data_IF_231796076443
#
_entry.id   IF_231796076443
#
_cell.length_a   1.000
_cell.length_b   1.000
_cell.length_c   1.000
_cell.angle_alpha   90.00
_cell.angle_beta   90.00
_cell.angle_gamma   90.00
#
_symmetry.space_group_name_H-M   'P 1'
#
loop_
_entity.id
_entity.type
_entity.pdbx_description
1 polymer ?
#
# COMPACT_ATOMS: atom_id res chain seq x y z
N UNK A 1 34.63 30.25 -23.44
CA UNK A 1 34.07 29.87 -23.00
C UNK A 1 34.27 28.16 -21.99
N UNK A 2 35.00 28.45 -20.59
CA UNK A 2 35.54 26.99 -20.39
C UNK A 2 34.98 25.91 -20.35
N UNK A 3 35.23 24.70 -20.34
CA UNK A 3 35.18 23.36 -21.36
C UNK A 3 34.52 22.59 -20.46
N UNK A 4 34.70 23.35 -18.97
CA UNK A 4 33.63 22.66 -17.59
C UNK A 4 31.80 23.29 -18.09
N UNK A 5 32.21 24.72 -18.46
CA UNK A 5 30.63 25.50 -18.52
C UNK A 5 30.23 24.72 -20.00
N UNK A 6 30.67 23.92 -21.25
CA UNK A 6 30.32 23.36 -22.07
C UNK A 6 29.51 22.22 -21.55
N UNK A 7 30.46 20.94 -21.07
CA UNK A 7 30.02 20.12 -20.40
C UNK A 7 28.79 20.56 -19.60
N UNK A 8 28.97 21.20 -19.00
CA UNK A 8 27.62 21.52 -17.82
C UNK A 8 26.18 22.22 -18.83
N UNK A 9 26.15 22.69 -19.57
CA UNK A 9 25.36 23.19 -20.49
C UNK A 9 24.92 22.29 -21.65
N UNK A 10 25.43 20.79 -21.71
CA UNK A 10 25.13 20.18 -22.17
C UNK A 10 24.56 18.81 -21.18
N UNK A 11 24.80 18.91 -20.03
CA UNK A 11 24.43 17.53 -18.62
C UNK A 11 22.77 18.34 -18.30
N UNK A 12 23.32 19.59 -18.17
CA UNK A 12 21.21 19.65 -17.49
C UNK A 12 20.13 19.63 -18.88
N UNK A 13 20.23 19.86 -19.83
CA UNK A 13 19.44 19.01 -20.69
C UNK A 13 18.86 17.77 -20.46
N UNK A 14 20.11 16.85 -20.63
CA UNK A 14 19.88 15.89 -20.92
C UNK A 14 19.49 14.86 -19.23
N UNK A 15 19.83 15.62 -18.25
CA UNK A 15 19.26 15.72 -16.79
C UNK A 15 17.78 16.07 -16.92
N UNK A 16 17.61 17.02 -17.06
CA UNK A 16 15.91 17.50 -17.67
C UNK A 16 15.08 16.44 -18.29
N UNK A 17 15.05 15.63 -19.46
CA UNK A 17 15.10 14.77 -19.95
C UNK A 17 14.56 13.57 -19.37
N UNK A 18 15.80 13.39 -18.91
CA UNK A 18 15.57 12.10 -17.90
C UNK A 18 14.35 12.23 -16.98
N UNK A 19 15.07 13.11 -16.25
CA UNK A 19 13.78 13.43 -14.88
C UNK A 19 12.08 13.58 -16.08
N UNK A 20 11.71 14.08 -17.43
CA UNK A 20 10.70 14.24 -17.61
C UNK A 20 10.59 12.76 -17.97
N UNK A 21 11.11 11.85 -18.82
CA UNK A 21 10.57 10.71 -19.07
C UNK A 21 10.04 10.03 -18.02
N UNK A 22 11.29 9.63 -16.99
CA UNK A 22 11.15 9.23 -15.89
C UNK A 22 9.39 9.57 -14.96
N UNK A 23 8.77 10.72 -14.99
CA UNK A 23 7.79 11.07 -14.58
C UNK A 23 6.41 10.53 -15.71
N UNK A 24 6.75 10.65 -16.88
CA UNK A 24 5.95 10.35 -17.83
C UNK A 24 5.55 8.48 -17.71
N UNK A 25 6.63 7.78 -17.00
CA UNK A 25 6.64 6.82 -17.00
C UNK A 25 5.75 6.50 -16.00
N UNK A 26 6.06 7.10 -14.29
CA UNK A 26 5.55 7.39 -13.46
C UNK A 26 3.92 7.25 -13.53
N UNK A 27 3.68 8.43 -14.26
CA UNK A 27 2.24 8.00 -14.41
C UNK A 27 1.24 7.25 -15.07
N UNK A 28 2.37 6.53 -16.30
CA UNK A 28 1.24 5.25 -16.72
C UNK A 28 1.74 4.34 -15.86
N UNK A 29 2.45 4.45 -14.47
CA UNK A 29 2.36 3.35 -14.20
C UNK A 29 1.33 3.08 -12.77
N UNK A 30 0.38 2.43 -12.63
CA UNK A 30 -0.57 2.46 -11.54
C UNK A 30 0.01 1.67 -10.07
N UNK A 31 1.12 1.99 -10.09
CA UNK A 31 1.87 1.09 -8.66
C UNK A 31 3.06 2.16 -8.03
N UNK A 32 2.95 3.17 -8.25
CA UNK A 32 4.07 3.78 -8.08
C UNK A 32 3.72 5.07 -7.38
N UNK A 33 4.08 5.35 -6.45
CA UNK A 33 3.78 7.32 -5.63
C UNK A 33 4.59 7.93 -6.49
N UNK A 34 4.80 9.27 -6.67
CA UNK A 34 5.67 10.20 -6.90
C UNK A 34 6.13 10.35 -6.25
N UNK A 35 7.33 10.74 -6.14
CA UNK A 35 8.47 11.10 -4.82
C UNK A 35 7.83 12.90 -4.32
N UNK A 36 7.63 13.02 -3.03
CA UNK A 36 6.94 14.27 -3.03
C UNK A 36 7.98 15.89 -2.61
N UNK A 37 9.05 15.65 -3.72
CA UNK A 37 10.10 16.84 -3.66
C UNK A 37 10.24 17.63 -4.42
N UNK A 38 10.06 18.94 -4.48
CA UNK A 38 9.98 20.23 -4.98
C UNK A 38 9.02 20.44 -6.03
N UNK A 39 8.45 21.46 -5.90
CA UNK A 39 7.54 22.29 -7.12
C UNK A 39 6.71 21.46 -8.24
N UNK A 40 6.78 20.37 -8.16
CA UNK A 40 6.31 19.60 -9.53
C UNK A 40 4.75 19.40 -8.90
N UNK A 41 3.90 19.75 -8.21
CA UNK A 41 2.83 19.35 -7.59
C UNK A 41 1.69 19.20 -8.47
N UNK A 42 1.85 20.13 -9.55
CA UNK A 42 0.73 19.96 -10.15
C UNK A 42 0.35 18.96 -11.26
N UNK A 43 1.06 18.05 -11.69
CA UNK A 43 0.83 17.67 -12.89
C UNK A 43 0.66 15.62 -12.27
N UNK A 44 -1.08 15.46 -12.35
CA UNK A 44 -1.24 14.30 -12.52
C UNK A 44 -1.84 13.84 -11.50
N UNK A 45 -2.81 12.93 -12.00
CA UNK A 45 -3.56 11.94 -11.64
C UNK A 45 -2.95 10.85 -11.29
N UNK A 46 -2.17 11.34 -10.27
CA UNK A 46 -1.08 10.11 -9.80
C UNK A 46 -2.05 9.09 -8.92
N UNK A 47 -1.50 8.19 -8.90
CA UNK A 47 -1.62 6.90 -7.99
C UNK A 47 -1.21 7.61 -6.64
N UNK A 48 -1.74 8.56 -5.53
CA UNK A 48 -1.18 8.16 -4.15
C UNK A 48 -1.56 7.25 -3.56
N UNK A 49 -0.28 7.10 -2.41
CA UNK A 49 -0.81 6.65 -1.10
C UNK A 49 -1.71 6.14 -0.61
N UNK A 50 -2.20 8.14 -0.34
CA UNK A 50 -3.36 8.28 0.29
C UNK A 50 -4.97 7.50 0.07
N UNK A 51 -4.70 7.29 -1.35
CA UNK A 51 -5.78 6.52 -1.94
C UNK A 51 -6.23 4.91 -1.87
N UNK A 52 -4.62 4.39 -1.25
CA UNK A 52 -4.83 3.45 -1.11
C UNK A 52 -5.23 2.54 -0.04
N UNK A 53 -5.57 1.67 0.44
CA UNK A 53 -5.99 0.87 1.84
C UNK A 53 -4.91 -0.31 1.55
N UNK A 54 -4.41 -1.20 2.54
CA UNK A 54 -3.26 -1.93 2.82
C UNK A 54 -3.90 -2.93 3.93
N UNK A 55 -4.23 -4.47 3.63
CA UNK A 55 -4.53 -4.88 4.84
C UNK A 55 -4.60 -6.79 4.63
N UNK A 56 -5.03 -7.11 5.71
CA UNK A 56 -4.62 -8.80 5.48
C UNK A 56 -6.35 -9.60 5.02
N UNK A 57 -6.23 -10.56 4.69
CA UNK A 57 -7.77 -11.37 5.06
C UNK A 57 -7.55 -13.08 6.08
N UNK A 58 -8.42 -13.05 6.58
CA UNK A 58 -8.72 -13.94 7.27
C UNK A 58 -10.21 -15.09 7.75
N UNK A 59 -9.78 -16.04 7.66
CA UNK A 59 -11.19 -16.68 7.55
C UNK A 59 -11.30 -17.44 9.30
N UNK A 60 -12.82 -17.10 9.92
CA UNK A 60 -13.06 -17.34 11.27
C UNK A 60 -14.49 -17.99 11.46
N UNK A 61 -14.61 -18.56 11.94
CA UNK A 61 -16.15 -19.83 11.61
C UNK A 61 -17.22 -19.39 10.27
N UNK A 62 -15.95 -19.67 9.13
CA UNK A 62 -16.28 -19.70 7.67
C UNK A 62 -16.73 -18.18 6.97
N UNK A 63 -16.50 -17.23 8.08
CA UNK A 63 -16.68 -15.79 7.44
C UNK A 63 -15.43 -15.33 7.33
N UNK A 64 -15.29 -14.69 6.09
CA UNK A 64 -13.57 -13.57 5.62
C UNK A 64 -13.79 -12.26 6.01
N UNK A 65 -12.93 -12.10 6.64
CA UNK A 65 -12.35 -10.58 7.29
C UNK A 65 -11.45 -10.07 6.59
N UNK A 66 -11.74 -8.71 6.30
CA UNK A 66 -10.53 -8.10 5.50
C UNK A 66 -10.24 -6.89 6.94
N UNK A 67 -8.90 -7.02 7.47
CA UNK A 67 -8.24 -5.82 8.54
C UNK A 67 -7.60 -4.83 8.04
N UNK A 68 -8.23 -3.66 8.44
CA UNK A 68 -7.21 -2.81 7.53
C UNK A 68 -5.92 -2.56 8.42
N UNK A 69 -4.53 -2.46 7.96
CA UNK A 69 -3.20 -1.81 8.94
C UNK A 69 -2.93 -0.67 9.14
N UNK A 70 -4.13 0.17 9.01
CA UNK A 70 -3.97 1.45 9.29
C UNK A 70 -4.94 1.12 10.68
N UNK A 71 -5.51 0.39 11.18
CA UNK A 71 -6.25 0.05 12.24
C UNK A 71 -5.32 -0.41 13.59
N UNK A 72 -4.28 -0.75 13.06
CA UNK A 72 -2.95 -1.40 14.13
C UNK A 72 -2.08 -0.77 14.54
N UNK A 73 -1.98 0.10 15.46
CA UNK A 73 -1.33 0.85 15.70
C UNK A 73 0.55 0.05 15.60
N UNK A 74 0.65 -0.55 16.30
CA UNK A 74 1.71 -2.02 15.83
C UNK A 74 2.02 -2.18 13.89
N UNK A 75 1.05 -1.70 13.00
CA UNK A 75 1.27 -2.19 11.59
C UNK A 75 1.56 -0.83 10.70
N UNK A 76 2.02 -0.26 11.40
CA UNK A 76 1.35 1.71 10.76
C UNK A 76 2.94 1.40 9.80
N UNK A 77 4.32 1.39 10.31
CA UNK A 77 5.28 1.44 9.28
C UNK A 77 5.12 0.66 8.37
N UNK A 78 4.24 -0.53 8.49
CA UNK A 78 4.08 -1.78 7.21
C UNK A 78 3.11 -1.31 6.16
N UNK A 79 1.93 -0.63 6.93
CA UNK A 79 1.27 -0.09 5.92
C UNK A 79 1.34 0.87 5.19
N UNK A 80 1.92 2.01 5.84
CA UNK A 80 2.82 3.27 5.14
C UNK A 80 3.19 2.33 4.05
N UNK A 81 4.50 1.05 4.11
CA UNK A 81 5.34 0.65 3.20
C UNK A 81 4.71 -0.41 2.08
N UNK A 82 3.94 -0.46 2.60
CA UNK A 82 2.78 -1.59 1.71
C UNK A 82 1.96 -0.89 0.51
N UNK A 83 1.23 0.40 0.99
CA UNK A 83 1.21 1.27 0.48
C UNK A 83 1.67 1.92 -0.47
N UNK A 84 2.78 2.52 -0.54
CA UNK A 84 3.72 3.11 -1.29
C UNK A 84 4.18 2.63 -2.28
N UNK A 85 4.85 0.89 -2.00
CA UNK A 85 5.27 -0.22 -2.87
C UNK A 85 4.79 -1.25 -2.64
N UNK A 86 2.97 -1.81 -3.15
CA UNK A 86 3.05 -3.22 -3.11
C UNK A 86 3.59 -4.25 -3.73
N UNK A 87 5.02 -4.56 -3.86
CA UNK A 87 5.58 -5.65 -4.46
C UNK A 87 5.39 -7.06 -3.97
N UNK A 88 5.30 -8.24 -4.40
CA UNK A 88 4.95 -9.69 -3.92
C UNK A 88 6.13 -9.67 -2.79
N UNK A 89 7.38 -9.37 -2.70
CA UNK A 89 8.33 -9.40 -2.05
C UNK A 89 7.57 -9.27 -0.41
N UNK A 90 7.37 -7.96 -0.47
CA UNK A 90 6.64 -6.95 0.81
C UNK A 90 5.55 -7.49 1.45
N UNK A 91 5.08 -8.13 0.55
CA UNK A 91 3.52 -8.82 0.49
C UNK A 91 3.76 -10.07 1.62
N UNK A 92 4.59 -10.96 0.91
CA UNK A 92 5.04 -12.01 1.47
C UNK A 92 5.43 -11.68 2.71
N UNK A 93 6.43 -10.71 2.79
CA UNK A 93 7.25 -10.73 4.39
C UNK A 93 6.16 -9.56 5.25
N UNK A 94 4.98 -9.02 4.73
CA UNK A 94 4.14 -8.93 6.04
C UNK A 94 2.87 -10.00 6.27
N UNK A 95 2.63 -10.97 5.48
CA UNK A 95 2.08 -12.23 5.84
C UNK A 95 2.55 -12.96 6.88
N UNK A 96 3.85 -12.64 6.44
CA UNK A 96 4.76 -13.50 7.90
C UNK A 96 4.45 -12.54 8.77
N UNK A 97 4.77 -11.65 8.84
CA UNK A 97 4.77 -10.39 10.46
C UNK A 97 3.47 -10.70 10.98
N UNK A 98 2.56 -10.78 10.42
CA UNK A 98 0.79 -10.55 10.81
C UNK A 98 0.98 -11.67 11.34
N UNK A 99 1.22 -13.04 10.68
CA UNK A 99 0.91 -14.31 11.48
C UNK A 99 1.54 -14.64 12.78
N UNK A 100 2.61 -13.51 12.96
CA UNK A 100 3.48 -14.26 14.04
C UNK A 100 2.73 -13.08 14.97
N UNK A 101 1.92 -12.37 14.79
CA UNK A 101 0.97 -11.76 15.27
C UNK A 101 0.05 -12.01 16.41
N UNK A 102 -0.40 -12.07 17.67
CA UNK A 102 -1.76 -13.09 18.16
C UNK A 102 -2.80 -11.84 17.96
N UNK A 103 -4.06 -12.96 17.58
CA UNK A 103 -5.14 -11.91 17.29
C UNK A 103 -6.38 -12.72 18.05
N UNK A 104 -7.45 -11.65 17.87
CA UNK A 104 -8.37 -12.55 18.38
C UNK A 104 -9.78 -11.96 18.42
N UNK A 105 -11.16 -12.32 18.47
CA UNK A 105 -12.56 -11.44 17.91
C UNK A 105 -12.02 -10.86 19.72
N UNK A 106 -12.86 -9.53 19.41
CA UNK A 106 -13.01 -8.65 20.64
C UNK A 106 -14.99 -8.87 20.90
N UNK A 107 -15.28 -8.92 22.21
CA UNK A 107 -15.90 -9.57 23.48
C UNK A 107 -17.22 -8.46 22.66
N UNK A 108 -16.76 -7.00 22.67
CA UNK A 108 -17.88 -5.99 22.97
C UNK A 108 -18.15 -5.76 21.06
N UNK A 109 -17.42 -5.74 20.46
CA UNK A 109 -16.91 -4.97 18.81
C UNK A 109 -17.17 -6.33 17.52
N UNK A 110 -17.15 -7.39 18.32
CA UNK A 110 -17.48 -8.62 17.04
C UNK A 110 -16.18 -8.29 16.49
N UNK A 111 -14.80 -6.98 16.34
CA UNK A 111 -14.16 -7.38 15.52
C UNK A 111 -12.86 -7.95 15.93
N UNK A 112 -11.75 -7.99 15.07
CA UNK A 112 -10.70 -8.94 14.95
C UNK A 112 -9.47 -7.29 15.28
N UNK A 113 -8.94 -7.85 16.30
CA UNK A 113 -7.74 -7.06 17.22
C UNK A 113 -6.67 -7.89 18.04
N UNK A 114 -5.86 -7.42 17.74
CA UNK A 114 -4.68 -8.02 18.39
C UNK A 114 -5.23 -8.50 20.06
N UNK A 115 -4.36 -9.28 20.38
CA UNK A 115 -4.48 -10.13 21.38
C UNK A 115 -4.69 -9.34 22.65
N UNK A 116 -5.87 -8.91 23.50
CA UNK A 116 -5.39 -8.63 24.59
C UNK A 116 -6.61 -9.58 25.89
N UNK A 117 -6.64 -8.69 27.21
CA UNK A 117 -7.19 -9.42 28.34
C UNK A 117 -8.57 -9.69 27.70
N UNK A 118 -9.41 -8.98 27.06
CA UNK A 118 -10.91 -8.93 26.96
C UNK A 118 -11.15 -9.52 25.66
N UNK A 119 -10.35 -10.47 25.06
CA UNK A 119 -10.28 -11.38 24.09
C UNK A 119 -11.82 -12.70 24.19
N UNK A 120 -12.09 -13.19 23.45
CA UNK A 120 -13.02 -14.14 23.27
C UNK A 120 -12.13 -15.66 22.55
N UNK A 121 -11.70 -15.66 21.55
CA UNK A 121 -10.95 -16.49 21.00
C UNK A 121 -10.24 -16.01 20.22
N UNK A 122 -9.01 -16.83 20.16
CA UNK A 122 -7.61 -16.42 19.38
C UNK A 122 -7.73 -16.89 17.81
N UNK A 123 -7.40 -16.72 16.85
CA UNK A 123 -7.19 -16.78 15.90
C UNK A 123 -5.98 -17.67 15.49
N UNK A 124 -6.30 -18.54 14.58
CA UNK A 124 -4.65 -19.52 14.27
C UNK A 124 -4.30 -18.52 12.91
N UNK A 125 -2.93 -19.09 13.27
CA UNK A 125 -2.01 -18.19 12.03
C UNK A 125 -2.44 -18.87 10.77
N UNK A 126 -2.85 -19.90 10.49
CA UNK A 126 -3.09 -20.78 9.30
C UNK A 126 -4.71 -19.98 8.80
N UNK A 127 -5.56 -19.68 9.52
CA UNK A 127 -6.40 -18.85 9.63
C UNK A 127 -6.20 -17.41 8.53
N UNK A 128 -4.94 -16.97 8.38
CA UNK A 128 -4.61 -15.87 7.64
C UNK A 128 -4.07 -16.40 6.58
N UNK A 129 -4.60 -16.08 5.23
CA UNK A 129 -4.46 -16.47 4.07
C UNK A 129 -3.52 -15.40 3.19
N UNK A 130 -4.06 -14.41 3.10
CA UNK A 130 -3.57 -13.35 2.63
C UNK A 130 -3.14 -11.97 2.59
N UNK A 131 -2.55 -11.33 2.20
CA UNK A 131 -2.40 -9.26 2.39
C UNK A 131 -2.68 -9.16 0.86
N UNK A 132 -3.70 -7.60 1.19
CA UNK A 132 -3.72 -7.18 -0.29
C UNK A 132 -3.65 -5.64 -0.42
N UNK A 133 -3.48 -4.84 -1.09
CA UNK A 133 -3.69 -3.41 -1.56
C UNK A 133 -4.23 -3.14 -2.76
N UNK A 134 -5.33 -2.39 -2.11
CA UNK A 134 -6.26 -1.55 -2.96
C UNK A 134 -6.23 -0.02 -3.43
N UNK A 135 -6.54 0.18 -4.40
CA UNK A 135 -6.78 1.60 -4.81
C UNK A 135 -8.16 1.75 -4.72
N UNK A 136 -8.45 2.82 -3.98
CA UNK A 136 -10.04 3.44 -3.77
C UNK A 136 -10.11 4.11 -5.18
N UNK A 137 -11.13 3.86 -5.82
CA UNK A 137 -11.47 5.09 -7.18
C UNK A 137 -12.99 5.39 -6.94
N UNK A 138 -12.98 6.75 -7.35
CA UNK A 138 -14.39 7.30 -7.00
C UNK A 138 -14.56 7.34 -8.82
N UNK A 139 -16.10 6.93 -8.72
CA UNK A 139 -16.95 7.53 -9.99
C UNK A 139 -17.81 8.07 -10.00
N UNK A 140 -17.75 8.99 -10.62
CA UNK A 140 -18.20 10.60 -11.00
C UNK A 140 -19.61 10.39 -11.87
N UNK A 141 -19.94 8.90 -12.30
CA UNK A 141 -20.91 8.72 -13.06
C UNK A 141 -22.18 8.59 -11.79
N UNK A 142 -21.30 7.08 -11.46
CA UNK A 142 -22.33 6.34 -10.30
C UNK A 142 -22.29 7.32 -8.75
N UNK A 143 -21.63 8.23 -8.64
CA UNK A 143 -20.98 8.91 -7.18
C UNK A 143 -20.66 7.04 -6.77
N UNK A 144 -19.91 6.30 -6.96
CA UNK A 144 -19.70 5.28 -5.93
C UNK A 144 -18.01 5.11 -5.80
N UNK A 145 -17.79 4.45 -4.95
CA UNK A 145 -16.57 4.41 -4.35
C UNK A 145 -16.20 2.63 -4.52
N UNK A 146 -15.24 1.99 -5.39
CA UNK A 146 -14.70 1.01 -5.81
C UNK A 146 -13.14 0.79 -5.72
N UNK A 147 -13.03 -0.45 -4.88
CA UNK A 147 -12.12 -1.13 -4.62
C UNK A 147 -11.32 -1.48 -5.54
N UNK A 148 -10.23 -1.44 -6.45
CA UNK A 148 -9.70 -1.94 -7.26
C UNK A 148 -8.24 -2.52 -6.45
N UNK A 149 -8.07 -4.11 -7.01
CA UNK A 149 -6.77 -4.55 -6.05
C UNK A 149 -5.73 -4.12 -6.94
N UNK A 150 -4.54 -3.71 -6.28
CA UNK A 150 -3.32 -3.41 -7.06
C UNK A 150 -2.36 -4.63 -6.76
N UNK A 151 -2.41 -5.45 -5.64
CA UNK A 151 -1.62 -6.17 -5.70
C UNK A 151 -2.21 -7.23 -4.57
N UNK A 152 -1.71 -8.94 -4.50
CA UNK A 152 -1.85 -9.69 -3.24
C UNK A 152 -1.11 -10.45 -3.10
N UNK A 153 -0.56 -11.02 -2.11
CA UNK A 153 0.12 -12.18 -1.86
C UNK A 153 -0.81 -12.85 -1.47
N UNK A 154 -1.26 -14.70 -1.62
CA UNK A 154 -1.81 -15.38 -0.62
C UNK A 154 -1.43 -16.49 -0.66
N UNK A 155 -1.01 -17.21 0.02
CA UNK A 155 -0.43 -18.70 0.36
C UNK A 155 -1.78 -19.78 -0.09
N UNK A 156 -1.87 -20.09 -1.73
CA UNK A 156 -2.64 -21.33 -1.81
C UNK A 156 -2.21 -22.32 -1.26
#
# INVERSE_FOLDING_TARGET
MSKSKRILSLLVPVVMVFFFVRNVILVETDHMDSWMGGGMRMFGKVDKMLYRVAGFKLIDNGKTYFLNFRNVEELKDLDVALRILPNEERLEDALIEVRVMRWCLDNNSGEIVPANDSCRSNIDPSQIFSVSVYRTSFDDQTNKISLKLLNEYSDE
#
